data_IF_102578748682
#
_entry.id   IF_102578748682
#
_cell.length_a   1.000
_cell.length_b   1.000
_cell.length_c   1.000
_cell.angle_alpha   90.00
_cell.angle_beta   90.00
_cell.angle_gamma   90.00
#
_symmetry.space_group_name_H-M   'P 1'
#
loop_
_entity.id
_entity.type
_entity.pdbx_description
1 polymer ?
#
# COMPACT_ATOMS: atom_id res chain seq x y z
N UNK A 1 19.73 3.84 -20.37
CA UNK A 1 19.37 3.91 -18.92
C UNK A 1 18.52 4.96 -18.72
N UNK A 2 16.80 4.95 -18.40
CA UNK A 2 16.03 6.11 -18.79
C UNK A 2 16.67 7.28 -18.14
N UNK A 3 16.45 8.21 -18.17
CA UNK A 3 16.37 9.56 -17.23
C UNK A 3 14.84 9.69 -16.75
N UNK A 4 14.76 8.84 -16.06
CA UNK A 4 13.51 9.02 -15.40
C UNK A 4 13.74 10.13 -13.85
N UNK A 5 14.48 11.29 -13.90
CA UNK A 5 14.46 12.39 -13.23
C UNK A 5 13.30 13.49 -13.50
N UNK A 6 12.03 12.70 -13.24
CA UNK A 6 11.06 13.41 -13.91
C UNK A 6 11.10 13.30 -11.80
N UNK A 7 10.94 14.59 -11.31
CA UNK A 7 11.04 14.94 -10.25
C UNK A 7 9.19 15.17 -9.74
N UNK A 8 8.53 13.52 -9.79
CA UNK A 8 7.15 13.89 -9.31
C UNK A 8 6.90 14.91 -8.53
N UNK A 9 5.94 15.84 -8.33
CA UNK A 9 5.17 17.33 -7.64
C UNK A 9 4.66 16.19 -6.39
N UNK A 10 5.37 16.79 -5.41
CA UNK A 10 5.15 16.79 -3.95
C UNK A 10 3.34 16.44 -3.74
N UNK A 11 2.73 17.52 -4.49
CA UNK A 11 1.31 17.30 -4.53
C UNK A 11 0.49 16.39 -5.51
N UNK A 12 1.38 15.99 -6.52
CA UNK A 12 0.58 14.59 -7.14
C UNK A 12 1.05 12.92 -6.31
N UNK A 13 1.97 13.83 -5.21
CA UNK A 13 1.73 11.98 -4.35
C UNK A 13 1.12 12.34 -3.41
N UNK A 14 0.43 13.52 -2.76
CA UNK A 14 -0.33 13.62 -1.94
C UNK A 14 -2.00 14.41 -1.71
N UNK A 15 -2.10 14.49 -3.18
CA UNK A 15 -3.17 15.13 -3.72
C UNK A 15 -4.35 14.22 -3.26
N UNK A 16 -5.53 14.04 -3.05
CA UNK A 16 -6.59 13.38 -2.95
C UNK A 16 -6.80 12.64 -4.90
N UNK A 17 -6.11 11.88 -5.09
CA UNK A 17 -6.46 11.31 -6.61
C UNK A 17 -8.32 11.29 -6.69
N UNK A 18 -8.68 11.73 -7.27
CA UNK A 18 -10.23 11.39 -8.13
C UNK A 18 -10.47 9.72 -8.07
N UNK A 19 -11.16 9.86 -7.02
CA UNK A 19 -11.64 8.22 -7.19
C UNK A 19 -11.53 7.86 -8.76
N UNK A 20 -11.11 6.55 -9.17
CA UNK A 20 -11.31 5.79 -10.32
C UNK A 20 -12.65 5.34 -10.51
N UNK A 21 -13.16 5.53 -11.43
CA UNK A 21 -14.28 5.01 -11.94
C UNK A 21 -14.83 4.00 -11.04
N UNK A 22 -15.54 3.62 -10.16
CA UNK A 22 -16.17 2.48 -9.51
C UNK A 22 -15.65 1.07 -10.72
N UNK A 23 -14.51 0.19 -10.54
CA UNK A 23 -14.82 -1.15 -10.91
C UNK A 23 -15.19 -1.99 -9.97
N UNK A 24 -16.53 -1.93 -10.53
CA UNK A 24 -17.24 -3.65 -9.50
C UNK A 24 -16.16 -4.60 -8.73
N UNK A 25 -15.39 -4.87 -9.48
CA UNK A 25 -14.51 -6.24 -9.50
C UNK A 25 -13.24 -5.66 -8.29
N UNK A 26 -12.43 -4.72 -8.71
CA UNK A 26 -11.83 -3.89 -8.02
C UNK A 26 -12.28 -3.55 -6.30
N UNK A 27 -13.56 -3.22 -6.20
CA UNK A 27 -13.95 -2.80 -5.03
C UNK A 27 -14.18 -4.12 -3.98
N UNK A 28 -15.27 -5.07 -4.82
CA UNK A 28 -15.16 -5.91 -3.99
C UNK A 28 -13.72 -7.07 -3.66
N UNK A 29 -13.13 -7.04 -4.50
CA UNK A 29 -11.63 -7.07 -4.21
C UNK A 29 -10.96 -6.50 -2.98
N UNK A 30 -11.07 -5.53 -2.84
CA UNK A 30 -10.61 -4.34 -2.07
C UNK A 30 -11.63 -4.77 -0.92
N UNK A 31 -12.74 -4.96 -0.73
CA UNK A 31 -13.37 -5.25 0.45
C UNK A 31 -12.89 -6.69 1.13
N UNK A 32 -12.55 -7.82 0.59
CA UNK A 32 -12.01 -8.46 0.70
C UNK A 32 -10.94 -8.35 1.60
N UNK A 33 -10.01 -7.97 0.75
CA UNK A 33 -8.42 -7.90 1.34
C UNK A 33 -8.67 -7.06 2.52
N UNK A 34 -9.72 -5.55 2.60
CA UNK A 34 -9.47 -5.20 3.61
C UNK A 34 -10.03 -5.89 5.34
N UNK A 35 -11.40 -6.65 4.87
CA UNK A 35 -12.29 -7.79 5.72
C UNK A 35 -10.49 -8.62 6.54
N UNK A 36 -9.77 -9.29 5.76
CA UNK A 36 -8.72 -10.32 6.30
C UNK A 36 -7.67 -9.72 6.73
N UNK A 37 -7.62 -8.66 6.14
CA UNK A 37 -6.13 -7.71 7.00
C UNK A 37 -6.81 -7.25 8.40
N UNK A 38 -7.93 -7.03 8.57
CA UNK A 38 -8.46 -6.65 9.98
C UNK A 38 -8.46 -7.95 11.11
N UNK A 39 -9.10 -8.78 10.32
CA UNK A 39 -9.06 -9.89 11.24
C UNK A 39 -7.53 -10.26 11.67
N UNK A 40 -6.59 -10.29 10.69
CA UNK A 40 -5.10 -10.62 11.08
C UNK A 40 -4.45 -10.05 11.65
N UNK A 41 -5.19 -8.79 11.80
CA UNK A 41 -4.43 -7.64 12.58
C UNK A 41 -4.96 -7.98 14.57
N UNK A 42 -6.14 -8.48 14.56
CA UNK A 42 -6.56 -9.33 15.88
C UNK A 42 -5.49 -9.95 16.26
N UNK A 43 -4.81 -10.70 15.59
CA UNK A 43 -3.63 -11.43 15.73
C UNK A 43 -2.49 -10.96 15.92
N UNK A 44 -1.77 -10.14 16.75
CA UNK A 44 -0.57 -9.88 16.42
C UNK A 44 0.81 -10.44 16.33
N UNK A 45 0.50 -11.63 16.17
CA UNK A 45 1.71 -12.93 16.12
C UNK A 45 1.90 -13.87 14.20
N UNK A 46 0.51 -13.02 14.08
CA UNK A 46 -0.20 -13.69 12.56
C UNK A 46 0.66 -12.18 11.67
N UNK A 47 0.82 -10.96 11.95
CA UNK A 47 1.66 -10.28 11.50
C UNK A 47 3.15 -10.29 11.07
N UNK A 48 3.53 -9.98 9.87
CA UNK A 48 4.84 -9.90 9.68
C UNK A 48 5.54 -8.63 10.48
N UNK A 49 6.53 -8.41 11.35
CA UNK A 49 6.99 -7.85 12.11
C UNK A 49 8.13 -6.95 11.35
N UNK A 50 7.44 -5.13 11.89
CA UNK A 50 8.14 -4.26 11.07
C UNK A 50 9.41 -4.33 11.03
N UNK A 51 10.70 -4.88 11.12
CA UNK A 51 11.95 -5.49 11.41
C UNK A 51 12.37 -6.06 9.94
N UNK A 52 11.07 -7.06 9.92
CA UNK A 52 11.37 -7.56 8.59
C UNK A 52 10.81 -7.32 7.30
N UNK A 53 9.93 -6.27 7.64
CA UNK A 53 9.25 -5.45 6.47
C UNK A 53 10.82 -4.70 6.05
N UNK A 54 10.95 -3.92 6.67
CA UNK A 54 12.67 -2.85 6.37
C UNK A 54 13.78 -3.93 5.84
N UNK A 55 13.83 -4.51 6.71
CA UNK A 55 14.84 -5.70 5.56
C UNK A 55 14.86 -5.91 4.83
N UNK A 56 13.30 -6.22 4.19
CA UNK A 56 13.28 -6.93 3.01
C UNK A 56 13.10 -6.06 1.63
N UNK A 57 12.96 -4.33 2.21
CA UNK A 57 12.72 -3.42 0.92
C UNK A 57 13.77 -2.60 1.28
N UNK A 58 15.05 -2.73 1.99
CA UNK A 58 16.39 -1.88 1.85
C UNK A 58 16.11 -0.96 2.69
N UNK A 59 15.56 -0.34 3.57
CA UNK A 59 14.60 0.47 4.23
C UNK A 59 15.37 0.58 5.68
N UNK A 60 16.17 -0.28 6.16
CA UNK A 60 17.05 -0.42 7.34
C UNK A 60 18.08 0.72 7.54
N UNK A 61 17.61 1.30 8.66
CA UNK A 61 18.53 2.43 9.77
C UNK A 61 19.10 2.00 10.12
#
# INVERSE_FOLDING_TARGET
MSDLRDTIPVEDLTEVQPTAAADAGYDAWKEKKIRAALKQADDRSSMVPAKKVWERFGFER
#
